data_IF_531261970312
#
_entry.id   IF_531261970312
#
_cell.length_a   1.000
_cell.length_b   1.000
_cell.length_c   1.000
_cell.angle_alpha   90.00
_cell.angle_beta   90.00
_cell.angle_gamma   90.00
#
_symmetry.space_group_name_H-M   'P 1'
#
loop_
_entity.id
_entity.type
_entity.pdbx_description
1 polymer ?
#
# COMPACT_ATOMS: atom_id res chain seq x y z
N UNK A 1 -1.72 29.06 -8.23
CA UNK A 1 -2.47 27.84 -9.56
C UNK A 1 -3.55 27.26 -9.00
N UNK A 2 -4.68 28.00 -8.62
CA UNK A 2 -5.51 26.56 -8.00
C UNK A 2 -6.14 26.06 -9.08
N UNK A 3 -6.72 24.74 -8.78
CA UNK A 3 -8.35 24.27 -9.61
C UNK A 3 -7.80 23.28 -10.49
N UNK A 4 -7.17 22.07 -10.02
CA UNK A 4 -7.61 20.80 -10.68
C UNK A 4 -8.67 20.11 -9.78
N UNK A 5 -9.03 20.14 -8.42
CA UNK A 5 -9.93 19.41 -7.98
C UNK A 5 -11.44 19.57 -8.09
N UNK A 6 -12.11 19.82 -9.43
CA UNK A 6 -13.26 19.77 -9.30
C UNK A 6 -13.50 19.15 -10.58
N UNK A 7 -14.16 17.93 -10.55
CA UNK A 7 -14.78 16.73 -10.59
C UNK A 7 -14.64 15.69 -11.45
N UNK A 8 -13.20 15.39 -11.39
CA UNK A 8 -12.72 14.37 -11.76
C UNK A 8 -12.46 13.26 -10.65
N UNK A 9 -12.33 12.12 -10.36
CA UNK A 9 -11.92 11.04 -9.49
C UNK A 9 -10.64 10.54 -9.37
N UNK A 10 -10.01 10.74 -10.22
CA UNK A 10 -8.68 10.85 -10.71
C UNK A 10 -7.82 11.90 -10.33
N UNK A 11 -7.95 12.82 -9.80
CA UNK A 11 -7.86 14.13 -9.96
C UNK A 11 -8.02 14.23 -8.23
N UNK A 12 -8.37 13.45 -7.59
CA UNK A 12 -9.16 14.04 -5.91
C UNK A 12 -7.83 14.78 -5.36
N UNK A 13 -7.77 15.61 -4.56
CA UNK A 13 -6.35 15.70 -4.07
C UNK A 13 -5.93 15.13 -2.67
N UNK A 14 -5.09 14.82 -2.38
CA UNK A 14 -4.59 13.55 -1.68
C UNK A 14 -4.17 13.79 -0.14
N UNK A 15 -4.59 15.54 0.11
CA UNK A 15 -3.77 16.02 0.82
C UNK A 15 -2.30 16.35 0.83
N UNK A 16 -1.19 16.28 1.84
CA UNK A 16 -0.23 16.53 2.11
C UNK A 16 0.97 15.28 1.27
N UNK A 17 0.60 14.44 0.52
CA UNK A 17 0.69 13.27 -0.06
C UNK A 17 1.00 13.77 -1.56
N UNK A 18 -0.15 15.32 -1.67
CA UNK A 18 -0.10 15.85 -3.02
C UNK A 18 1.24 15.79 -4.12
N UNK A 19 2.04 16.83 -2.72
CA UNK A 19 3.13 16.92 -3.20
C UNK A 19 4.53 15.96 -3.70
N UNK A 20 4.31 15.07 -3.31
CA UNK A 20 4.81 13.50 -3.68
C UNK A 20 3.99 13.12 -4.87
N UNK A 21 3.28 13.35 -5.45
CA UNK A 21 2.42 12.08 -6.29
C UNK A 21 2.60 12.46 -7.57
N UNK A 22 3.11 11.58 -8.27
CA UNK A 22 3.02 11.24 -9.74
C UNK A 22 2.01 10.94 -10.33
N UNK A 23 0.99 11.01 -11.21
CA UNK A 23 -0.11 10.65 -11.95
C UNK A 23 0.48 10.10 -13.60
N UNK A 24 0.55 9.10 -13.49
CA UNK A 24 1.01 8.88 -15.13
C UNK A 24 0.08 8.67 -16.28
N UNK A 25 -0.80 9.74 -15.98
CA UNK A 25 -2.21 10.16 -16.83
C UNK A 25 -2.17 11.12 -17.40
N UNK A 26 -2.66 11.72 -18.42
CA UNK A 26 -2.49 12.80 -19.06
C UNK A 26 -4.11 13.58 -18.53
N UNK A 27 -4.12 15.10 -18.05
CA UNK A 27 -4.96 15.76 -17.50
C UNK A 27 -6.14 15.27 -18.88
N UNK A 28 -7.14 15.07 -18.39
CA UNK A 28 -8.54 15.00 -20.00
C UNK A 28 -8.82 12.98 -19.76
N UNK A 29 -7.26 12.41 -19.76
CA UNK A 29 -7.64 11.12 -19.04
C UNK A 29 -8.21 10.41 -18.23
N UNK A 30 -9.03 9.44 -18.59
CA UNK A 30 -10.01 8.86 -17.00
C UNK A 30 -9.17 7.95 -17.11
N UNK A 31 -8.43 7.41 -15.88
CA UNK A 31 -7.51 6.15 -15.44
C UNK A 31 -8.46 4.92 -15.25
N UNK A 32 -7.60 3.83 -15.29
CA UNK A 32 -7.78 2.62 -15.07
C UNK A 32 -8.79 2.58 -13.36
N UNK A 33 -9.68 1.46 -12.80
CA UNK A 33 -10.39 1.80 -12.10
C UNK A 33 -9.52 1.33 -10.69
N UNK A 34 -7.86 0.34 -10.75
CA UNK A 34 -7.02 0.20 -9.87
C UNK A 34 -6.27 1.44 -9.75
N UNK A 35 -6.15 2.64 -10.41
CA UNK A 35 -5.17 3.83 -10.25
C UNK A 35 -6.40 4.47 -9.67
N UNK A 36 -7.94 4.55 -10.03
CA UNK A 36 -8.90 5.69 -9.50
C UNK A 36 -8.94 5.38 -7.61
N UNK A 37 -8.73 3.81 -7.38
CA UNK A 37 -8.70 3.36 -5.87
C UNK A 37 -7.83 3.91 -5.15
N UNK A 38 -6.52 3.81 -6.04
CA UNK A 38 -5.01 4.34 -5.57
C UNK A 38 -5.14 5.52 -5.01
N UNK A 39 -5.63 6.55 -5.95
CA UNK A 39 -6.18 8.06 -5.38
C UNK A 39 -6.75 8.51 -4.63
N UNK A 40 -8.29 7.30 -4.30
CA UNK A 40 -8.86 7.44 -3.45
C UNK A 40 -8.47 7.04 -1.99
N UNK A 41 -7.59 5.74 -2.28
CA UNK A 41 -6.85 5.48 -1.10
C UNK A 41 -6.05 6.36 -0.17
N UNK A 42 -4.82 7.34 -0.92
CA UNK A 42 -3.87 8.15 -1.13
C UNK A 42 -4.73 9.45 -0.07
N UNK A 43 -6.53 9.55 -0.61
CA UNK A 43 -7.01 11.05 0.19
C UNK A 43 -7.67 10.20 1.50
N UNK A 44 -7.46 8.99 1.60
CA UNK A 44 -8.59 8.30 2.72
C UNK A 44 -7.70 8.75 3.98
N UNK A 45 -6.23 8.71 3.54
CA UNK A 45 -5.13 9.28 4.23
C UNK A 45 -5.10 10.38 5.96
N UNK A 46 -5.07 9.90 6.97
CA UNK A 46 -5.08 10.48 7.55
C UNK A 46 -4.36 11.50 7.71
N UNK A 47 -4.89 13.25 8.18
CA UNK A 47 -3.83 14.27 8.10
C UNK A 47 -2.17 13.94 8.80
N UNK A 48 -2.67 13.37 9.66
CA UNK A 48 -1.51 13.44 10.16
C UNK A 48 -0.18 12.10 10.32
N UNK A 49 -1.13 11.07 9.52
CA UNK A 49 0.13 10.23 8.61
C UNK A 49 0.44 10.63 7.47
N UNK A 50 -0.48 11.32 7.27
CA UNK A 50 -0.19 11.75 5.38
C UNK A 50 1.24 13.14 5.90
N UNK A 51 1.39 13.73 6.76
CA UNK A 51 2.15 14.49 6.81
C UNK A 51 3.94 13.74 7.20
N UNK A 52 3.76 12.72 7.94
CA UNK A 52 5.24 11.67 8.02
C UNK A 52 5.60 10.86 6.97
N UNK A 53 4.21 10.75 6.32
CA UNK A 53 4.87 9.40 4.98
C UNK A 53 4.98 10.62 4.11
N UNK A 54 4.91 12.08 4.05
CA UNK A 54 5.39 12.73 2.70
C UNK A 54 6.97 13.21 3.15
N UNK A 55 6.93 13.39 4.25
CA UNK A 55 8.57 13.65 4.86
C UNK A 55 9.08 12.17 4.57
N UNK A 56 8.99 10.89 4.76
CA UNK A 56 9.63 9.58 4.58
C UNK A 56 9.51 9.50 3.04
N UNK A 57 8.40 9.85 2.29
CA UNK A 57 8.50 9.53 0.82
C UNK A 57 9.91 10.31 -0.19
N UNK A 58 10.98 10.38 0.19
CA UNK A 58 11.22 11.54 -0.94
C UNK A 58 11.56 10.90 -2.29
N UNK A 59 11.42 9.79 -2.48
CA UNK A 59 11.41 9.11 -4.09
C UNK A 59 10.50 9.43 -4.48
N UNK A 60 9.39 9.36 -3.60
CA UNK A 60 7.72 10.28 -4.11
C UNK A 60 6.74 8.71 -4.18
N UNK A 61 5.32 9.22 -5.12
CA UNK A 61 4.67 8.07 -5.04
C UNK A 61 4.14 7.79 -6.70
N UNK A 62 4.16 6.92 -7.19
CA UNK A 62 4.22 6.85 -8.68
C UNK A 62 2.63 5.74 -8.71
N UNK A 63 1.85 6.80 -9.86
CA UNK A 63 0.34 5.84 -9.80
C UNK A 63 0.71 5.89 -11.71
N UNK A 64 0.35 4.44 -12.16
CA UNK A 64 0.23 4.91 -13.68
C UNK A 64 0.22 3.07 -14.36
N UNK A 65 -0.43 2.73 -15.64
CA UNK A 65 -0.97 2.10 -16.52
C UNK A 65 0.27 1.08 -15.81
N UNK A 66 0.36 -0.67 -16.15
CA UNK A 66 1.08 -1.63 -16.47
C UNK A 66 1.54 -2.40 -15.14
N UNK A 67 3.00 -3.16 -15.04
CA UNK A 67 3.65 -3.77 -14.07
C UNK A 67 4.92 -2.70 -13.73
N UNK A 68 4.91 -2.79 -12.07
CA UNK A 68 6.31 -1.89 -11.44
C UNK A 68 7.23 -1.68 -12.38
N UNK A 69 7.54 -2.30 -13.65
CA UNK A 69 8.82 -1.90 -14.61
C UNK A 69 8.14 -1.33 -15.56
N UNK A 70 6.83 -1.05 -15.79
CA UNK A 70 6.46 -0.06 -16.47
C UNK A 70 6.21 0.79 -16.27
N UNK A 71 6.19 1.35 -14.98
CA UNK A 71 6.04 2.46 -14.36
C UNK A 71 7.69 3.55 -14.47
N UNK A 72 7.61 5.04 -13.98
CA UNK A 72 8.66 5.98 -14.55
C UNK A 72 9.26 5.53 -13.46
N UNK A 73 10.80 5.21 -13.53
CA UNK A 73 11.52 5.29 -12.60
C UNK A 73 11.71 3.98 -11.83
N UNK A 74 11.15 3.03 -12.46
CA UNK A 74 11.25 1.55 -12.56
C UNK A 74 11.54 0.54 -13.18
N UNK A 75 12.06 1.20 -14.37
CA UNK A 75 12.28 0.67 -15.48
C UNK A 75 13.57 -0.88 -15.49
N UNK A 76 14.43 -0.38 -14.14
CA UNK A 76 15.57 -1.06 -13.74
C UNK A 76 15.29 -2.31 -13.54
N UNK A 77 14.15 -2.82 -12.64
CA UNK A 77 13.29 -3.75 -12.28
C UNK A 77 13.03 -5.19 -13.37
N UNK A 78 12.73 -4.61 -14.63
CA UNK A 78 12.62 -5.43 -15.62
C UNK A 78 13.56 -6.42 -15.57
N UNK A 79 12.98 -7.55 -15.82
CA UNK A 79 13.94 -8.77 -16.08
C UNK A 79 14.18 -9.19 -14.62
N UNK A 80 14.12 -8.66 -14.16
CA UNK A 80 14.34 -8.80 -12.57
C UNK A 80 13.80 -9.74 -12.01
N UNK A 81 14.10 -10.78 -10.85
CA UNK A 81 13.16 -12.08 -10.09
C UNK A 81 12.76 -11.71 -8.59
N UNK A 82 11.96 -11.77 -8.06
CA UNK A 82 11.22 -11.35 -6.88
C UNK A 82 11.82 -12.83 -5.82
N UNK A 83 12.53 -11.96 -4.68
CA UNK A 83 12.95 -13.02 -3.77
C UNK A 83 12.45 -14.02 -3.42
N UNK A 84 11.14 -13.88 -2.97
CA UNK A 84 10.16 -14.37 -2.08
C UNK A 84 8.74 -15.19 -3.19
N UNK A 85 8.56 -14.61 -4.08
CA UNK A 85 7.55 -14.69 -5.02
C UNK A 85 7.56 -15.26 -6.25
N UNK A 86 7.06 -16.34 -6.45
CA UNK A 86 6.86 -17.14 -8.12
C UNK A 86 6.70 -16.15 -9.42
N UNK A 87 7.99 -15.31 -9.67
CA UNK A 87 8.11 -14.37 -10.89
C UNK A 87 8.87 -13.04 -10.85
N UNK A 88 8.66 -12.24 -11.70
CA UNK A 88 9.45 -11.55 -11.94
C UNK A 88 8.88 -10.40 -11.77
N UNK A 89 9.24 -8.83 -11.32
CA UNK A 89 8.84 -7.73 -11.05
C UNK A 89 7.38 -7.68 -12.29
N UNK A 90 7.44 -7.78 -13.60
CA UNK A 90 7.25 -7.82 -14.56
C UNK A 90 5.55 -8.23 -14.09
N UNK A 91 5.16 -8.84 -13.49
CA UNK A 91 3.96 -9.00 -12.65
C UNK A 91 3.78 -8.30 -11.65
N UNK A 92 4.31 -7.50 -10.61
CA UNK A 92 3.87 -7.29 -10.09
C UNK A 92 3.21 -5.99 -9.66
N UNK A 93 2.33 -5.68 -9.08
CA UNK A 93 1.08 -4.74 -9.25
C UNK A 93 1.85 -3.31 -8.02
N UNK A 94 2.40 -3.79 -7.52
CA UNK A 94 3.09 -2.70 -6.65
C UNK A 94 4.53 -3.02 -6.39
N UNK A 95 4.98 -1.66 -5.42
CA UNK A 95 6.52 -1.80 -5.05
C UNK A 95 6.19 -0.68 -3.98
N UNK A 96 7.01 -0.76 -2.68
CA UNK A 96 7.55 0.20 -1.73
C UNK A 96 9.19 -0.29 -1.93
N UNK A 97 9.84 0.65 -2.60
CA UNK A 97 11.41 0.94 -2.84
C UNK A 97 11.79 1.69 -1.10
N UNK A 98 12.79 0.39 -0.45
CA UNK A 98 13.39 0.71 0.96
C UNK A 98 14.13 2.07 0.69
N UNK A 99 14.86 1.67 -0.22
CA UNK A 99 16.35 2.40 -0.83
C UNK A 99 15.62 3.89 -0.87
N UNK A 100 14.89 4.12 -1.95
CA UNK A 100 15.25 5.64 -2.31
C UNK A 100 14.00 6.37 -1.58
N UNK A 101 12.97 5.18 -0.82
CA UNK A 101 12.14 5.72 -0.06
C UNK A 101 10.91 5.93 -1.00
N UNK A 102 10.39 5.63 -1.85
CA UNK A 102 9.32 6.04 -2.83
C UNK A 102 8.13 4.24 -3.30
N UNK A 103 7.08 4.36 -4.35
CA UNK A 103 6.21 3.97 -4.00
C UNK A 103 5.76 4.04 -5.86
N UNK A 104 5.77 2.56 -6.27
CA UNK A 104 5.20 2.61 -7.52
C UNK A 104 3.83 1.46 -7.25
N UNK A 105 2.59 2.13 -7.95
CA UNK A 105 1.64 2.03 -8.22
C UNK A 105 1.29 1.04 -9.56
N UNK A 106 0.64 0.13 -10.14
CA UNK A 106 0.79 -0.30 -11.33
C UNK A 106 -1.15 -0.60 -11.22
N UNK A 107 -1.72 -1.57 -12.53
CA UNK A 107 -2.99 -1.76 -12.69
C UNK A 107 -3.12 -3.38 -13.83
N UNK A 108 -1.48 -4.20 -12.69
CA UNK A 108 -1.85 -5.70 -13.16
C UNK A 108 -2.63 -6.13 -12.02
N UNK A 109 -3.09 -7.48 -12.33
CA UNK A 109 -3.88 -7.96 -10.90
C UNK A 109 -3.33 -8.02 -9.88
N UNK A 110 -3.95 -7.95 -8.66
CA UNK A 110 -3.35 -7.96 -6.99
C UNK A 110 -4.59 -8.87 -6.43
N UNK A 111 -4.04 -9.71 -5.06
CA UNK A 111 -4.60 -10.23 -4.34
C UNK A 111 -4.98 -9.48 -3.06
N UNK A 112 -4.17 -8.42 -3.48
CA UNK A 112 -4.68 -6.97 -2.23
C UNK A 112 -5.79 -6.49 -1.89
N UNK A 113 -6.54 -6.14 -1.30
CA UNK A 113 -7.35 -5.28 -1.23
C UNK A 113 -7.36 -3.83 -1.44
N UNK A 114 -5.89 -3.53 -1.60
CA UNK A 114 -5.94 -2.00 -2.28
C UNK A 114 -4.10 -2.19 -2.28
N UNK A 115 -3.35 -2.10 -3.72
CA UNK A 115 -2.29 -2.44 -3.60
C UNK A 115 -1.63 -1.22 -3.37
N UNK A 116 -2.31 0.08 -3.54
CA UNK A 116 -1.41 1.57 -2.89
C UNK A 116 -1.82 1.25 -1.43
N UNK A 117 -2.73 0.71 -1.07
CA UNK A 117 -3.11 0.96 0.74
C UNK A 117 -1.77 -0.06 1.46
N UNK A 118 -1.24 -1.26 0.78
CA UNK A 118 -0.20 -2.17 1.01
C UNK A 118 0.94 -1.73 0.60
N UNK A 119 1.19 -1.27 -0.39
CA UNK A 119 2.02 -0.31 -0.32
C UNK A 119 2.79 0.67 0.76
N UNK A 120 1.59 1.69 1.20
CA UNK A 120 2.06 2.33 1.94
C UNK A 120 2.26 1.48 3.21
N UNK A 121 1.14 0.43 3.88
CA UNK A 121 1.54 -0.33 4.50
C UNK A 121 3.13 -0.52 4.66
N UNK A 122 3.48 -1.09 4.17
CA UNK A 122 5.27 -1.10 3.75
C UNK A 122 5.72 0.00 3.69
N UNK A 123 5.09 1.40 3.05
CA UNK A 123 6.35 2.38 3.67
C UNK A 123 5.96 2.62 5.08
N UNK A 124 4.97 2.90 5.72
CA UNK A 124 4.75 2.90 7.43
C UNK A 124 5.47 1.75 8.18
N UNK A 125 5.91 0.47 7.98
CA UNK A 125 6.47 -0.46 8.35
C UNK A 125 8.07 0.20 8.88
N UNK A 126 8.58 0.52 7.71
CA UNK A 126 10.09 0.73 7.24
C UNK A 126 10.41 2.19 8.15
N UNK A 127 9.22 3.24 7.67
CA UNK A 127 9.23 4.71 8.43
C UNK A 127 9.54 4.46 10.00
N UNK A 128 8.73 3.41 10.69
CA UNK A 128 8.77 3.19 12.20
C UNK A 128 9.62 2.31 12.31
N UNK A 129 10.22 1.97 11.87
CA UNK A 129 11.17 0.80 12.59
C UNK A 129 10.70 -0.57 12.48
N UNK A 130 10.35 -1.24 11.06
CA UNK A 130 9.68 -2.23 11.51
C UNK A 130 8.86 -2.93 12.38
N UNK A 131 7.92 -2.13 13.13
CA UNK A 131 6.59 -2.82 13.75
C UNK A 131 6.24 -4.15 13.31
N UNK A 132 5.90 -4.78 12.12
CA UNK A 132 5.91 -6.31 11.63
C UNK A 132 6.42 -6.88 12.35
N UNK A 133 8.32 -6.88 12.75
CA UNK A 133 8.93 -7.73 13.13
C UNK A 133 8.80 -7.42 15.05
N UNK A 134 8.08 -6.70 15.90
CA UNK A 134 7.34 -6.63 16.75
C UNK A 134 7.33 -8.03 17.42
N UNK A 135 7.45 -7.64 19.00
CA UNK A 135 6.43 -9.10 19.78
C UNK A 135 5.35 -9.12 19.18
N UNK A 136 4.17 -8.25 19.31
CA UNK A 136 3.03 -8.20 18.72
C UNK A 136 2.84 -8.91 17.71
N UNK A 137 3.52 -8.47 16.32
CA UNK A 137 3.32 -8.86 15.04
C UNK A 137 3.39 -10.39 15.08
N UNK A 138 4.62 -10.55 15.83
CA UNK A 138 5.73 -11.72 16.06
C UNK A 138 4.94 -12.84 16.21
N UNK A 139 3.99 -12.65 17.15
CA UNK A 139 2.71 -13.55 17.91
C UNK A 139 1.91 -13.76 17.10
N UNK A 140 1.01 -12.68 16.66
CA UNK A 140 -0.04 -12.65 15.74
C UNK A 140 0.01 -13.61 14.26
N UNK A 141 1.75 -13.28 13.78
CA UNK A 141 1.71 -14.12 12.78
C UNK A 141 2.36 -15.84 12.63
N UNK A 142 2.94 -16.13 14.16
CA UNK A 142 2.86 -17.31 14.39
C UNK A 142 1.27 -18.18 14.99
N UNK A 143 0.56 -17.52 15.36
CA UNK A 143 -0.78 -17.73 15.82
C UNK A 143 -1.63 -17.77 14.68
N UNK A 144 -1.20 -17.24 13.54
CA UNK A 144 -2.17 -17.29 12.26
C UNK A 144 -1.89 -17.93 11.20
N UNK A 145 -0.31 -18.45 11.25
CA UNK A 145 0.34 -18.63 9.67
C UNK A 145 -0.24 -19.84 9.04
N UNK A 146 -0.48 -20.93 9.75
CA UNK A 146 -1.00 -22.15 8.85
C UNK A 146 -2.14 -21.69 8.28
N UNK A 147 -3.26 -20.78 8.54
CA UNK A 147 -4.41 -20.39 7.97
C UNK A 147 -3.91 -19.30 6.96
N UNK A 148 -2.91 -18.26 7.05
CA UNK A 148 -2.29 -17.64 5.59
C UNK A 148 -1.51 -18.15 4.44
N UNK A 149 -2.53 -17.49 3.14
CA UNK A 149 -1.62 -17.66 2.27
C UNK A 149 -0.28 -17.08 1.93
N UNK A 150 0.21 -17.36 1.39
CA UNK A 150 1.74 -16.84 0.86
C UNK A 150 1.32 -15.34 -0.13
N UNK A 151 1.92 -14.59 -0.06
CA UNK A 151 3.14 -14.23 0.66
C UNK A 151 3.02 -14.02 1.99
N UNK A 152 1.82 -14.11 2.94
CA UNK A 152 1.34 -13.59 4.00
C UNK A 152 2.14 -14.76 5.18
N UNK A 153 1.95 -15.45 4.41
CA UNK A 153 2.63 -17.04 5.57
C UNK A 153 3.79 -16.84 5.85
N UNK A 154 4.94 -16.71 4.65
CA UNK A 154 6.70 -17.03 4.96
C UNK A 154 6.60 -14.86 5.44
N UNK A 155 6.31 -13.80 5.49
CA UNK A 155 6.76 -12.40 5.79
C UNK A 155 5.52 -11.74 6.42
N UNK A 156 5.76 -11.77 7.70
CA UNK A 156 5.14 -10.65 8.49
C UNK A 156 5.00 -9.10 8.20
N UNK A 157 5.74 -8.88 7.55
CA UNK A 157 6.03 -7.89 6.58
C UNK A 157 4.42 -7.07 5.72
N UNK A 158 4.51 -8.36 4.96
CA UNK A 158 3.68 -8.53 3.63
C UNK A 158 2.36 -8.72 4.70
N UNK A 159 1.76 -9.41 5.57
CA UNK A 159 0.79 -9.21 6.62
C UNK A 159 0.63 -8.09 7.31
N UNK A 160 1.77 -7.23 7.95
CA UNK A 160 1.69 -5.90 8.08
C UNK A 160 1.08 -5.41 7.39
N UNK A 161 1.76 -5.38 5.64
CA UNK A 161 1.07 -4.72 4.85
C UNK A 161 -0.60 -4.59 4.46
N UNK A 162 -0.90 -5.58 4.31
CA UNK A 162 -2.45 -6.28 4.17
C UNK A 162 -3.17 -5.89 5.17
N UNK A 163 -2.63 -6.48 6.10
CA UNK A 163 -3.86 -5.75 7.74
C UNK A 163 -3.55 -3.89 7.41
N UNK A 164 -2.98 -3.45 7.06
CA UNK A 164 -3.05 -1.87 7.03
C UNK A 164 -4.16 -1.39 6.00
N UNK A 165 -3.75 -1.68 4.96
CA UNK A 165 -4.47 -1.83 3.98
C UNK A 165 -6.11 -2.24 3.83
N UNK A 166 -6.36 -2.95 4.38
CA UNK A 166 -7.72 -3.34 4.83
C UNK A 166 -8.46 -2.66 6.21
N UNK A 167 -7.47 -1.96 6.90
CA UNK A 167 -8.14 -0.84 7.99
C UNK A 167 -8.03 0.17 7.35
N UNK A 168 -6.95 0.94 6.54
CA UNK A 168 -7.33 1.91 6.49
C UNK A 168 -8.69 1.88 4.95
N UNK A 169 -8.75 0.82 3.63
CA UNK A 169 -10.00 0.72 3.10
C UNK A 169 -11.22 0.39 3.80
N UNK A 170 -11.12 0.59 5.13
CA UNK A 170 -12.36 0.14 5.97
C UNK A 170 -12.99 -1.45 5.59
N UNK A 171 -12.19 -2.93 5.22
CA UNK A 171 -12.69 -3.74 4.48
C UNK A 171 -12.59 -5.14 5.61
N UNK A 172 -13.16 -4.73 6.99
CA UNK A 172 -13.59 -5.33 8.17
C UNK A 172 -13.28 -6.92 7.59
N UNK A 173 -14.11 -7.13 6.80
CA UNK A 173 -14.79 -8.51 6.26
C UNK A 173 -13.35 -9.03 5.34
N UNK A 174 -12.77 -8.75 4.97
CA UNK A 174 -11.23 -8.70 4.31
C UNK A 174 -10.19 -8.93 5.56
N UNK A 175 -10.14 -8.13 6.61
CA UNK A 175 -9.71 -8.69 7.70
C UNK A 175 -9.68 -9.96 8.31
N UNK A 176 -10.90 -9.79 8.69
CA UNK A 176 -11.10 -11.20 9.41
C UNK A 176 -10.97 -12.73 8.85
N UNK A 177 -10.96 -12.11 7.48
CA UNK A 177 -10.87 -13.76 6.76
C UNK A 177 -9.33 -13.78 6.69
N UNK A 178 -8.64 -12.50 6.38
CA UNK A 178 -6.81 -13.05 6.20
C UNK A 178 -6.89 -13.76 7.39
N UNK A 179 -7.38 -13.28 8.88
CA UNK A 179 -6.83 -13.36 10.27
C UNK A 179 -7.35 -14.94 10.47
N UNK A 180 -8.45 -15.24 10.03
CA UNK A 180 -8.89 -16.39 10.03
C UNK A 180 -10.00 -16.62 11.28
N UNK A 181 -9.42 -15.35 12.15
CA UNK A 181 -10.45 -15.33 13.59
C UNK A 181 -10.99 -13.53 13.73
N UNK A 182 -12.04 -13.23 14.24
CA UNK A 182 -12.68 -12.04 15.07
C UNK A 182 -12.05 -11.54 15.78
N UNK A 183 -11.80 -11.77 16.63
CA UNK A 183 -10.89 -11.31 17.71
C UNK A 183 -9.28 -10.89 17.74
N UNK A 184 -8.46 -11.93 16.79
CA UNK A 184 -7.21 -11.07 16.04
C UNK A 184 -7.57 -9.93 15.15
N UNK A 185 -8.90 -10.22 14.60
CA UNK A 185 -8.78 -8.69 13.54
C UNK A 185 -9.37 -7.70 14.17
N UNK A 186 -9.99 -8.13 15.70
CA UNK A 186 -10.42 -6.33 16.25
C UNK A 186 -9.29 -6.11 16.99
N UNK A 187 -7.96 -7.03 17.71
CA UNK A 187 -6.29 -6.47 18.11
C UNK A 187 -6.21 -5.77 17.08
N UNK A 188 -5.69 -6.48 16.03
CA UNK A 188 -4.79 -5.90 14.90
C UNK A 188 -5.70 -4.61 14.29
N UNK A 189 -6.93 -4.07 14.37
CA UNK A 189 -7.71 -3.00 13.73
C UNK A 189 -7.35 -1.98 14.84
N UNK A 190 -7.12 -2.19 16.28
CA UNK A 190 -7.61 -1.55 17.30
C UNK A 190 -5.89 -0.88 17.40
N UNK A 191 -4.51 -1.58 17.03
CA UNK A 191 -3.42 -0.99 16.92
C UNK A 191 -3.30 -0.41 15.89
N UNK A 192 -3.66 -0.66 14.31
CA UNK A 192 -3.53 -0.02 13.52
C UNK A 192 -4.03 1.19 13.54
N UNK A 193 -5.19 1.41 14.19
CA UNK A 193 -6.32 2.80 14.24
C UNK A 193 -5.35 3.21 15.40
N UNK A 194 -5.17 3.15 16.73
CA UNK A 194 -4.49 3.09 17.85
C UNK A 194 -3.19 4.38 17.09
N UNK A 195 -2.43 3.55 16.49
CA UNK A 195 -0.73 4.00 15.96
C UNK A 195 -0.84 5.18 14.81
N UNK A 196 -1.89 4.61 13.85
CA UNK A 196 -2.11 5.21 12.62
C UNK A 196 -3.22 5.98 12.10
N UNK A 197 -4.28 5.90 13.12
CA UNK A 197 -5.46 6.93 13.40
C UNK A 197 -6.44 6.47 11.93
N UNK A 198 -6.47 5.22 11.17
CA UNK A 198 -6.88 4.68 10.33
C UNK A 198 -8.23 3.92 10.91
N UNK A 199 -9.18 3.60 10.03
CA UNK A 199 -10.16 2.81 10.72
C UNK A 199 -11.24 3.89 11.08
#
# INVERSE_FOLDING_TARGET
MAGHSRGRPGWLHVGPLEERLTRGWDPGVFPDAGLLLGVMTLAAVPRGLAVRLAAHLTGGIYLGPGAVPDLSGFESLRDVRLPVQDGGWDRSPGVYDPVARRIGVGTVPSPSVSVCGHELGHACDHMDGFPSRAEFWGRLHGGCADHLASPYREDAGELFAECFASVLTRRVTRLIRLLGDEGRAEEVYHWLSGRYGIG
#
